data_IF_975712349923
#
_entry.id   IF_975712349923
#
_cell.length_a   1.000
_cell.length_b   1.000
_cell.length_c   1.000
_cell.angle_alpha   90.00
_cell.angle_beta   90.00
_cell.angle_gamma   90.00
#
_symmetry.space_group_name_H-M   'P 1'
#
loop_
_entity.id
_entity.type
_entity.pdbx_description
1 polymer ?
#
# COMPACT_ATOMS: atom_id res chain seq x y z
N UNK A 1 -28.20 -2.69 2.50
CA UNK A 1 -26.96 -2.29 3.02
C UNK A 1 -25.86 -3.37 3.14
N UNK A 2 -25.95 -4.61 3.32
CA UNK A 2 -24.53 -5.53 3.12
C UNK A 2 -24.77 -5.89 1.57
N UNK A 3 -25.02 -5.59 0.71
CA UNK A 3 -25.18 -5.73 -0.99
C UNK A 3 -24.05 -4.12 -1.29
N UNK A 4 -24.56 -2.91 -0.98
CA UNK A 4 -24.14 -1.60 -0.91
C UNK A 4 -22.72 -1.91 -0.79
N UNK A 5 -22.07 -2.62 0.43
CA UNK A 5 -20.96 -2.83 1.11
C UNK A 5 -19.98 -3.39 0.27
N UNK A 6 -20.19 -4.79 0.10
CA UNK A 6 -19.64 -5.54 -0.64
C UNK A 6 -19.57 -5.30 -2.48
N UNK A 7 -20.46 -4.07 -2.89
CA UNK A 7 -20.30 -3.68 -4.46
C UNK A 7 -19.16 -2.47 -3.87
N UNK A 8 -19.24 -1.69 -2.92
CA UNK A 8 -18.38 -0.45 -2.92
C UNK A 8 -17.21 -1.02 -2.45
N UNK A 9 -16.43 -2.35 -1.47
CA UNK A 9 -15.14 -3.12 -1.29
C UNK A 9 -14.85 -4.02 -2.69
N UNK A 10 -15.51 -4.21 -3.75
CA UNK A 10 -15.32 -4.72 -4.81
C UNK A 10 -14.77 -3.41 -5.40
N UNK A 11 -15.10 -1.84 -5.76
CA UNK A 11 -14.36 -0.92 -6.62
C UNK A 11 -13.43 -0.93 -6.16
N UNK A 12 -13.19 -0.42 -5.26
CA UNK A 12 -11.89 -0.06 -4.04
C UNK A 12 -10.62 -1.34 -4.28
N UNK A 13 -10.47 -2.49 -4.43
CA UNK A 13 -9.89 -3.51 -4.23
C UNK A 13 -9.69 -3.32 -6.10
N UNK A 14 -10.12 -3.55 -6.47
CA UNK A 14 -9.80 -2.79 -8.34
C UNK A 14 -9.27 -1.89 -8.97
N UNK A 15 -8.76 -0.80 -7.69
CA UNK A 15 -7.57 -0.01 -7.85
C UNK A 15 -6.20 -0.09 -7.24
N UNK A 16 -6.47 -0.60 -6.30
CA UNK A 16 -5.11 -1.19 -5.34
C UNK A 16 -4.64 -2.14 -6.52
N UNK A 17 -5.49 -3.16 -6.81
CA UNK A 17 -5.05 -4.21 -8.31
C UNK A 17 -4.70 -3.49 -9.09
N UNK A 18 -5.80 -2.26 -9.60
CA UNK A 18 -5.53 -1.80 -11.13
C UNK A 18 -3.67 -1.24 -10.94
N UNK A 19 -3.42 -0.39 -9.65
CA UNK A 19 -1.89 -0.37 -9.28
C UNK A 19 -1.01 -1.41 -9.45
N UNK A 20 -1.38 -2.22 -8.45
CA UNK A 20 -0.72 -3.67 -8.58
C UNK A 20 -0.53 -4.34 -9.64
N UNK A 21 -1.61 -4.25 -10.60
CA UNK A 21 -1.43 -5.00 -11.77
C UNK A 21 -0.75 -4.50 -12.73
N UNK A 22 -0.63 -3.35 -12.38
CA UNK A 22 0.62 -1.76 -13.33
C UNK A 22 1.47 -2.38 -13.05
N UNK A 23 1.60 -1.88 -11.98
CA UNK A 23 2.89 -2.54 -11.39
C UNK A 23 3.27 -3.79 -11.30
N UNK A 24 3.04 -4.41 -11.30
CA UNK A 24 3.06 -5.97 -11.89
C UNK A 24 3.06 -6.10 -12.92
N UNK A 25 1.94 -5.78 -14.06
CA UNK A 25 2.21 -5.99 -15.28
C UNK A 25 3.08 -5.21 -16.37
N UNK A 26 3.68 -3.96 -15.37
CA UNK A 26 4.73 -3.33 -16.46
C UNK A 26 5.83 -3.55 -16.06
N UNK A 27 6.12 -4.67 -14.87
CA UNK A 27 7.59 -4.97 -14.51
C UNK A 27 7.90 -6.31 -15.12
N UNK A 28 6.45 -7.21 -14.96
CA UNK A 28 7.09 -9.17 -15.42
C UNK A 28 6.22 -8.87 -16.91
N UNK A 29 6.44 -8.03 -17.38
CA UNK A 29 6.54 -8.34 -19.41
C UNK A 29 7.51 -9.11 -19.76
N UNK A 30 7.47 -10.05 -19.78
CA UNK A 30 6.72 -11.66 -20.90
C UNK A 30 6.72 -12.93 -20.62
N UNK A 31 5.68 -13.71 -20.30
CA UNK A 31 5.30 -15.06 -20.07
C UNK A 31 5.31 -16.04 -19.08
N UNK A 32 5.81 -15.61 -18.17
CA UNK A 32 5.30 -16.65 -17.00
C UNK A 32 5.44 -15.84 -15.66
N UNK A 33 4.07 -14.90 -15.76
CA UNK A 33 3.84 -14.26 -14.54
C UNK A 33 3.55 -15.26 -13.18
N UNK A 34 4.00 -15.60 -12.52
CA UNK A 34 3.56 -16.47 -11.62
C UNK A 34 3.14 -15.51 -10.51
N UNK A 35 2.67 -14.11 -10.16
CA UNK A 35 1.70 -13.37 -9.71
C UNK A 35 0.36 -13.04 -10.41
N UNK A 36 0.41 -13.45 -11.72
CA UNK A 36 -1.12 -13.22 -12.23
C UNK A 36 -1.96 -14.90 -12.74
N UNK A 37 -1.39 -15.96 -11.69
CA UNK A 37 -1.83 -17.47 -12.04
C UNK A 37 -1.96 -17.78 -10.29
N UNK A 38 -3.13 -18.39 -10.50
CA UNK A 38 -3.94 -19.20 -8.54
C UNK A 38 -3.84 -17.97 -7.82
N UNK A 39 -4.18 -18.57 -6.67
CA UNK A 39 -4.39 -17.65 -5.68
C UNK A 39 -2.96 -17.07 -5.23
N UNK A 40 -3.02 -15.67 -4.93
CA UNK A 40 -1.68 -14.62 -4.21
C UNK A 40 -2.01 -14.03 -3.40
N UNK A 41 -1.15 -14.00 -2.41
CA UNK A 41 -1.43 -12.39 -1.14
C UNK A 41 -0.26 -11.65 -1.59
N UNK A 42 -1.02 -10.91 -1.71
CA UNK A 42 0.44 -8.99 -1.59
C UNK A 42 0.37 -8.68 -0.28
N UNK A 43 1.21 -8.14 0.29
CA UNK A 43 1.46 -7.25 1.46
C UNK A 43 1.75 -6.09 1.19
N UNK A 44 0.76 -5.11 1.23
CA UNK A 44 1.14 -3.65 0.70
C UNK A 44 1.49 -2.86 1.63
N UNK A 45 2.76 -2.08 1.88
CA UNK A 45 2.98 -1.18 2.69
C UNK A 45 2.98 0.09 2.62
N UNK A 46 2.19 0.71 3.36
CA UNK A 46 2.03 2.20 2.95
C UNK A 46 3.67 3.14 4.13
N UNK A 47 4.21 3.98 3.50
CA UNK A 47 5.04 4.43 3.89
C UNK A 47 5.47 5.98 4.26
N UNK A 48 4.85 5.87 5.13
CA UNK A 48 5.33 7.56 5.62
C UNK A 48 6.90 7.91 6.10
N UNK A 49 7.32 8.83 4.80
CA UNK A 49 8.66 9.27 4.88
C UNK A 49 8.82 10.37 5.62
N UNK A 50 7.89 11.37 6.46
CA UNK A 50 8.15 12.71 7.15
C UNK A 50 8.52 11.80 8.27
N UNK A 51 8.26 11.19 8.95
CA UNK A 51 9.29 10.32 9.66
C UNK A 51 10.28 9.71 9.54
N UNK A 52 11.61 10.54 10.17
CA UNK A 52 13.08 10.28 9.36
C UNK A 52 13.36 8.99 9.91
N UNK A 53 13.44 7.90 8.70
CA UNK A 53 14.72 6.83 9.34
C UNK A 53 15.42 7.02 8.37
N UNK A 54 16.91 5.83 8.41
CA UNK A 54 18.04 5.78 7.56
C UNK A 54 17.26 5.15 6.21
N UNK A 55 16.30 4.47 6.37
CA UNK A 55 15.47 3.68 5.19
C UNK A 55 14.40 4.55 4.41
N UNK A 56 13.54 3.85 3.91
CA UNK A 56 12.15 4.52 3.04
C UNK A 56 11.30 5.29 4.40
N UNK A 57 11.04 5.19 5.57
CA UNK A 57 10.47 5.69 6.83
C UNK A 57 9.87 4.76 7.31
N UNK A 58 8.30 5.10 8.04
CA UNK A 58 7.62 4.34 8.93
C UNK A 58 6.46 3.18 8.16
N UNK A 59 6.43 2.26 8.54
CA UNK A 59 4.83 1.75 8.26
C UNK A 59 4.19 2.14 8.75
N UNK A 60 3.18 3.03 8.38
CA UNK A 60 2.08 3.63 8.90
C UNK A 60 0.44 2.96 8.51
N UNK A 61 0.37 1.81 7.57
CA UNK A 61 -0.89 1.40 7.04
C UNK A 61 -0.13 0.16 6.27
N UNK A 62 -0.25 -1.23 6.21
CA UNK A 62 -0.26 -2.37 5.13
C UNK A 62 -1.73 -3.08 5.24
N UNK A 63 -1.95 -3.40 4.05
CA UNK A 63 -2.90 -4.32 3.83
C UNK A 63 -2.12 -5.95 3.40
N UNK A 64 -3.12 -6.91 3.62
CA UNK A 64 -2.75 -8.05 2.48
C UNK A 64 -3.94 -8.33 1.48
N UNK A 65 -3.57 -8.36 0.40
CA UNK A 65 -4.00 -7.93 -0.89
C UNK A 65 -4.40 -9.54 -1.10
N UNK A 66 -5.55 -9.88 -1.66
CA UNK A 66 -5.64 -11.89 -2.15
C UNK A 66 -6.33 -11.81 -3.64
N UNK A 67 -5.35 -12.21 -4.21
CA UNK A 67 -5.30 -12.23 -5.66
C UNK A 67 -6.36 -14.03 -6.16
N UNK A 68 -6.84 -13.61 -7.18
CA UNK A 68 -7.33 -15.07 -8.03
C UNK A 68 -7.21 -15.32 -9.40
N UNK A 69 -5.85 -15.35 -10.10
CA UNK A 69 -5.65 -15.45 -11.14
C UNK A 69 -5.59 -13.90 -12.11
N UNK A 70 -4.58 -13.15 -10.89
CA UNK A 70 -4.76 -11.78 -10.95
C UNK A 70 -5.97 -10.93 -10.84
N UNK A 71 -7.07 -11.56 -10.13
CA UNK A 71 -8.16 -10.84 -10.36
C UNK A 71 -8.09 -10.70 -8.36
N UNK A 72 -8.69 -9.30 -7.79
CA UNK A 72 -9.05 -9.00 -6.79
C UNK A 72 -9.99 -9.91 -5.95
N UNK A 73 -10.25 -10.59 -4.83
CA UNK A 73 -11.42 -11.44 -4.50
C UNK A 73 -11.40 -10.45 -2.95
N UNK A 74 -10.39 -10.36 -2.25
CA UNK A 74 -10.21 -9.81 -0.85
C UNK A 74 -9.23 -8.98 -0.47
N UNK A 75 -9.26 -8.29 0.61
CA UNK A 75 -8.46 -7.41 1.39
C UNK A 75 -8.62 -7.52 2.45
N UNK A 76 -7.53 -7.33 3.58
CA UNK A 76 -7.09 -7.24 5.06
C UNK A 76 -6.73 -6.53 5.31
N UNK A 77 -7.25 -5.58 6.09
CA UNK A 77 -6.37 -4.14 6.63
C UNK A 77 -5.16 -4.62 7.60
N UNK A 78 -3.99 -4.62 8.07
CA UNK A 78 -2.64 -4.40 8.72
C UNK A 78 -2.40 -3.73 9.61
N UNK A 79 -2.99 -3.59 11.11
CA UNK A 79 -2.48 -2.84 12.19
C UNK A 79 -1.00 -2.83 12.11
N UNK A 80 0.00 -1.99 11.91
CA UNK A 80 1.47 -1.99 11.70
C UNK A 80 2.03 -1.88 13.39
N UNK A 81 1.30 -1.33 14.13
CA UNK A 81 1.93 -0.94 15.28
C UNK A 81 1.65 -2.09 16.35
N UNK A 82 0.82 -3.46 16.20
CA UNK A 82 0.05 -4.32 16.80
C UNK A 82 0.90 -5.57 16.16
N UNK A 83 2.07 -5.35 15.46
CA UNK A 83 2.45 -6.55 14.79
C UNK A 83 4.03 -6.68 15.09
N UNK A 84 4.53 -7.26 15.82
CA UNK A 84 5.74 -7.89 15.85
C UNK A 84 6.56 -8.92 15.35
N UNK A 85 8.04 -8.98 15.17
CA UNK A 85 8.60 -9.95 14.38
C UNK A 85 8.94 -10.78 15.77
N UNK A 86 9.02 -12.63 15.44
CA UNK A 86 9.26 -13.79 16.58
C UNK A 86 10.67 -13.40 16.64
N UNK A 87 11.33 -12.96 16.29
CA UNK A 87 12.94 -12.76 16.59
C UNK A 87 13.64 -12.14 16.39
N UNK A 88 13.68 -10.95 15.31
CA UNK A 88 14.47 -9.73 15.06
C UNK A 88 13.85 -8.43 16.50
N UNK A 89 15.03 -7.89 17.08
CA UNK A 89 14.71 -6.64 17.66
C UNK A 89 14.37 -5.23 17.19
N UNK A 90 14.13 -4.12 17.57
CA UNK A 90 13.94 -2.97 16.99
C UNK A 90 15.78 -2.31 16.84
N UNK A 91 15.97 -1.69 16.13
CA UNK A 91 16.85 -1.06 16.25
C UNK A 91 17.47 0.28 17.47
N UNK A 92 18.38 -0.07 17.84
CA UNK A 92 18.95 0.52 19.46
C UNK A 92 18.81 1.87 18.98
N UNK A 93 18.51 2.62 18.02
CA UNK A 93 17.74 4.35 17.87
C UNK A 93 16.58 4.24 18.04
N UNK A 94 15.54 3.43 17.44
CA UNK A 94 14.03 3.56 17.60
C UNK A 94 13.79 2.50 19.44
N UNK A 95 14.73 2.24 20.10
CA UNK A 95 14.61 1.56 21.40
C UNK A 95 15.08 2.82 22.28
N UNK A 96 16.00 3.64 22.04
CA UNK A 96 16.41 4.94 22.43
C UNK A 96 15.40 5.82 22.37
N UNK A 97 14.24 5.90 21.35
CA UNK A 97 13.07 6.74 21.58
C UNK A 97 12.08 6.22 21.98
N UNK A 98 12.24 4.82 22.71
CA UNK A 98 11.14 4.64 23.86
C UNK A 98 10.29 3.31 22.88
N UNK A 99 11.04 3.04 21.34
CA UNK A 99 10.37 1.47 21.21
C UNK A 99 10.65 0.37 21.59
N UNK A 100 9.43 -1.26 21.55
CA UNK A 100 9.85 -2.02 22.60
C UNK A 100 10.88 -2.39 21.94
N UNK A 101 10.94 -3.72 22.37
CA UNK A 101 12.44 -5.04 22.24
C UNK A 101 12.51 -5.71 20.84
N UNK A 102 11.36 -5.80 20.62
CA UNK A 102 10.80 -6.71 19.18
C UNK A 102 10.34 -5.46 18.09
N UNK A 103 10.61 -5.80 17.07
CA UNK A 103 11.02 -4.93 15.71
C UNK A 103 9.30 -5.38 15.38
N UNK A 104 8.75 -4.15 15.51
CA UNK A 104 7.38 -4.04 14.58
C UNK A 104 7.51 -3.44 13.47
N UNK A 105 6.50 -4.07 12.61
CA UNK A 105 5.72 -3.90 11.26
C UNK A 105 6.13 -2.17 10.60
N UNK A 106 5.96 -1.27 11.79
CA UNK A 106 5.76 -0.15 11.55
C UNK A 106 7.52 0.05 11.54
N UNK A 107 8.18 -0.17 12.15
CA UNK A 107 9.73 -0.17 11.93
C UNK A 107 10.57 -0.93 11.44
N UNK A 108 9.76 -1.86 10.29
CA UNK A 108 10.32 -2.94 9.40
C UNK A 108 11.31 -2.39 8.28
N UNK A 109 10.72 -1.19 7.66
CA UNK A 109 11.61 -0.03 6.78
C UNK A 109 12.73 0.62 7.27
N UNK A 110 12.66 0.35 8.11
CA UNK A 110 14.10 1.56 9.26
C UNK A 110 15.05 1.08 8.02
N UNK A 111 15.91 0.37 7.98
CA UNK A 111 17.15 0.22 7.06
C UNK A 111 17.30 0.53 5.76
N UNK A 112 18.12 0.90 5.40
CA UNK A 112 18.65 1.41 3.79
C UNK A 112 18.21 0.34 2.69
N UNK A 113 18.09 -1.13 3.20
CA UNK A 113 18.48 -2.43 2.27
C UNK A 113 17.27 -2.41 2.53
N UNK A 114 16.49 -1.96 1.54
CA UNK A 114 14.99 -2.27 1.24
C UNK A 114 14.50 -3.62 0.99
N UNK A 115 15.25 -4.32 0.50
CA UNK A 115 15.20 -6.09 0.19
C UNK A 115 15.22 -7.17 1.81
N UNK A 116 16.07 -6.32 2.36
CA UNK A 116 15.87 -6.71 4.05
C UNK A 116 14.76 -6.53 4.51
N UNK A 117 14.35 -5.08 4.46
CA UNK A 117 13.03 -4.75 4.96
C UNK A 117 11.75 -5.16 4.67
N UNK A 118 11.78 -5.57 2.95
CA UNK A 118 10.01 -6.31 2.57
C UNK A 118 10.39 -7.83 3.07
N UNK A 119 11.28 -8.06 3.19
CA UNK A 119 11.32 -9.37 3.77
C UNK A 119 11.49 -9.40 5.21
N UNK A 120 11.43 -8.86 6.44
CA UNK A 120 11.22 -8.89 7.46
C UNK A 120 10.02 -8.17 7.99
N UNK A 121 9.16 -7.10 7.07
CA UNK A 121 8.08 -7.16 6.72
C UNK A 121 7.09 -8.17 6.57
N UNK A 122 7.46 -9.44 5.57
CA UNK A 122 6.59 -10.50 5.58
C UNK A 122 6.45 -11.07 6.66
N UNK A 123 7.80 -11.64 7.00
CA UNK A 123 8.04 -12.53 8.62
C UNK A 123 7.34 -12.46 9.07
N UNK A 124 7.11 -10.77 9.69
CA UNK A 124 6.17 -10.28 10.83
C UNK A 124 4.97 -10.42 10.51
N UNK A 125 4.03 -10.04 9.76
CA UNK A 125 2.84 -10.29 8.82
C UNK A 125 2.56 -11.79 8.55
N UNK A 126 3.34 -12.51 8.50
CA UNK A 126 3.24 -13.96 7.89
C UNK A 126 3.15 -14.58 9.15
N UNK A 127 3.75 -14.30 10.88
CA UNK A 127 4.33 -14.77 11.99
C UNK A 127 2.60 -14.45 12.58
N UNK A 128 1.97 -12.80 12.43
CA UNK A 128 0.86 -12.71 13.02
C UNK A 128 0.04 -13.36 12.67
N UNK A 129 -0.20 -13.22 11.35
CA UNK A 129 -1.56 -13.69 10.76
C UNK A 129 -1.70 -15.18 10.41
N UNK A 130 -0.64 -15.60 10.17
CA UNK A 130 -0.50 -17.28 9.73
C UNK A 130 -1.19 -17.01 8.21
N UNK A 131 -1.07 -15.90 7.30
CA UNK A 131 -1.45 -16.01 5.91
C UNK A 131 0.26 -15.90 5.38
N UNK A 132 0.00 -17.05 4.01
CA UNK A 132 1.19 -16.72 3.50
C UNK A 132 1.51 -15.71 2.37
N UNK A 133 2.44 -15.14 2.65
CA UNK A 133 2.75 -13.67 2.03
C UNK A 133 3.08 -13.92 0.92
N UNK A 134 3.06 -13.68 -0.43
CA UNK A 134 3.87 -14.26 -2.21
C UNK A 134 4.85 -12.81 -2.38
N UNK A 135 4.44 -11.80 -2.24
CA UNK A 135 4.96 -10.69 -2.46
C UNK A 135 4.93 -9.41 -1.93
N UNK A 136 5.43 -8.71 -1.47
CA UNK A 136 5.41 -7.40 -0.74
C UNK A 136 5.84 -5.82 -1.63
N UNK A 137 5.30 -5.13 -1.43
CA UNK A 137 4.66 -3.52 -2.36
C UNK A 137 5.28 -2.84 -1.26
N UNK A 138 5.87 -1.48 -1.04
CA UNK A 138 6.23 -0.72 -0.42
C UNK A 138 6.01 0.61 -1.11
N UNK A 139 5.34 1.52 -1.07
CA UNK A 139 4.86 2.57 -1.58
C UNK A 139 4.73 4.09 -0.75
N UNK A 140 5.62 4.63 -0.84
CA UNK A 140 5.71 6.31 -0.19
C UNK A 140 4.57 7.26 -0.52
N UNK A 141 4.70 8.28 0.07
CA UNK A 141 3.68 9.23 -0.05
C UNK A 141 4.50 10.26 -0.92
N UNK A 142 5.32 10.34 -1.55
CA UNK A 142 5.48 10.93 -2.68
C UNK A 142 4.52 10.22 -4.07
N UNK A 143 5.01 8.50 -4.01
CA UNK A 143 4.27 7.90 -5.39
C UNK A 143 2.69 8.09 -4.85
N UNK A 144 2.43 8.29 -3.92
CA UNK A 144 1.27 7.52 -3.86
C UNK A 144 -0.13 9.29 -4.39
N UNK A 145 0.93 10.41 -4.00
CA UNK A 145 0.79 11.53 -4.72
C UNK A 145 0.77 11.95 -5.67
N UNK A 146 1.49 11.14 -6.30
CA UNK A 146 1.78 11.19 -8.03
C UNK A 146 0.87 10.78 -8.74
N UNK A 147 0.87 9.35 -8.25
CA UNK A 147 -0.69 8.69 -8.60
C UNK A 147 -2.27 9.48 -8.75
N UNK A 148 -2.14 9.72 -7.46
CA UNK A 148 -3.58 10.42 -7.25
C UNK A 148 -3.74 11.10 -8.13
N UNK A 149 -2.56 12.48 -8.32
CA UNK A 149 -2.54 13.90 -9.05
C UNK A 149 -2.75 13.53 -10.71
N UNK A 150 -2.42 12.04 -11.14
CA UNK A 150 -2.46 11.81 -12.44
C UNK A 150 -3.94 11.26 -12.66
N UNK A 151 -4.68 10.87 -11.93
CA UNK A 151 -6.22 10.71 -11.50
C UNK A 151 -7.21 11.95 -12.03
N UNK A 152 -6.22 13.13 -12.01
CA UNK A 152 -7.14 14.50 -11.61
C UNK A 152 -7.92 14.73 -10.56
N UNK A 153 -9.17 15.38 -10.85
CA UNK A 153 -10.12 15.90 -9.64
C UNK A 153 -10.94 14.75 -9.44
N UNK A 154 -10.44 14.47 -8.07
CA UNK A 154 -11.35 12.89 -7.74
C UNK A 154 -12.98 13.73 -7.05
N UNK A 155 -14.01 12.98 -6.85
CA UNK A 155 -15.13 12.75 -6.09
C UNK A 155 -14.72 12.04 -5.21
N UNK A 156 -14.62 12.72 -3.90
CA UNK A 156 -14.57 11.89 -2.71
C UNK A 156 -15.87 12.49 -1.69
N UNK A 157 -16.94 11.25 -2.01
CA UNK A 157 -18.12 11.22 -1.08
C UNK A 157 -19.15 13.10 -1.65
N UNK A 158 -19.00 13.12 -2.64
CA UNK A 158 -19.53 14.20 -3.39
C UNK A 158 -19.33 15.56 -3.48
N UNK A 159 -17.57 15.41 -2.86
CA UNK A 159 -16.56 16.20 -2.81
C UNK A 159 -15.77 16.68 -4.08
N UNK A 160 -15.58 17.50 -4.50
CA UNK A 160 -14.72 17.43 -6.23
C UNK A 160 -13.32 18.10 -5.45
N UNK A 161 -12.42 17.29 -5.76
CA UNK A 161 -11.09 17.37 -4.82
C UNK A 161 -9.56 17.45 -5.61
N UNK A 162 -9.12 18.28 -5.76
CA UNK A 162 -7.71 18.17 -6.38
C UNK A 162 -6.69 17.32 -5.40
N UNK A 163 -6.46 16.11 -5.60
CA UNK A 163 -5.85 15.48 -4.16
C UNK A 163 -4.18 15.52 -4.47
N UNK A 164 -3.65 16.26 -3.15
CA UNK A 164 -2.48 16.09 -3.11
C UNK A 164 -2.82 14.78 -1.75
N UNK A 165 -2.66 13.53 -1.63
CA UNK A 165 -3.06 12.33 -1.18
C UNK A 165 -2.74 12.69 0.09
N UNK A 166 -1.79 13.06 1.20
CA UNK A 166 -1.52 13.34 2.49
C UNK A 166 -2.34 14.28 3.11
N UNK A 167 -2.50 15.69 2.62
CA UNK A 167 -3.17 16.11 3.24
C UNK A 167 -4.80 16.18 2.82
N UNK A 168 -5.20 15.54 2.01
CA UNK A 168 -6.73 14.89 1.98
C UNK A 168 -6.75 13.88 3.25
N UNK A 169 -6.05 13.08 3.36
CA UNK A 169 -6.02 12.17 4.60
C UNK A 169 -5.87 13.25 6.50
N UNK A 170 -5.22 14.00 6.33
CA UNK A 170 -4.92 14.77 7.58
C UNK A 170 -6.13 16.03 7.49
N UNK A 171 -6.83 16.24 6.55
CA UNK A 171 -8.54 17.27 6.69
C UNK A 171 -9.05 16.26 6.74
N UNK A 172 -9.48 15.37 6.06
CA UNK A 172 -10.60 13.94 6.73
C UNK A 172 -10.66 13.86 7.80
N UNK A 173 -9.08 13.33 8.86
CA UNK A 173 -8.76 13.35 10.16
C UNK A 173 -9.31 14.21 10.73
N UNK A 174 -8.85 15.64 10.70
CA UNK A 174 -9.56 16.74 11.54
C UNK A 174 -10.82 16.96 11.30
N UNK A 175 -11.63 17.06 10.27
CA UNK A 175 -12.78 17.54 9.74
C UNK A 175 -14.19 16.58 10.21
N UNK A 176 -14.29 14.93 9.79
CA UNK A 176 -14.61 14.20 9.68
C UNK A 176 -14.89 13.28 11.01
N UNK A 177 -14.01 13.19 11.85
CA UNK A 177 -13.98 12.43 13.37
C UNK A 177 -14.05 11.13 12.54
N UNK A 178 -13.35 10.51 11.26
CA UNK A 178 -13.03 9.60 10.87
C UNK A 178 -11.82 8.49 11.58
N UNK A 179 -11.74 7.22 11.61
CA UNK A 179 -10.50 7.12 11.54
C UNK A 179 -9.23 7.23 10.23
N UNK A 180 -8.09 7.50 10.24
CA UNK A 180 -7.28 7.70 9.05
C UNK A 180 -7.32 6.01 8.77
N UNK A 181 -7.82 5.49 8.87
CA UNK A 181 -7.89 3.83 7.29
C UNK A 181 -9.16 4.22 6.87
N UNK A 182 -9.98 4.61 7.02
CA UNK A 182 -11.31 4.83 6.68
C UNK A 182 -11.83 6.30 5.63
N UNK A 183 -10.52 7.39 6.47
CA UNK A 183 -10.18 8.22 4.98
C UNK A 183 -9.23 8.22 4.18
N UNK A 184 -8.54 7.28 4.29
CA UNK A 184 -7.55 6.52 3.12
C UNK A 184 -8.36 6.12 1.68
N UNK A 185 -9.63 5.12 3.09
CA UNK A 185 -10.22 4.28 1.69
C UNK A 185 -11.75 4.88 1.20
N UNK A 186 -11.62 6.39 1.52
CA UNK A 186 -12.58 7.05 0.85
C UNK A 186 -11.44 7.19 -0.79
N UNK A 187 -10.83 7.97 -0.42
CA UNK A 187 -9.88 8.67 -1.83
C UNK A 187 -9.28 7.50 -2.00
N UNK A 188 -8.81 6.60 -2.19
CA UNK A 188 -9.02 5.07 -2.54
C UNK A 188 -9.94 4.88 -3.69
N UNK A 189 -11.46 4.86 -2.93
CA UNK A 189 -12.71 4.83 -4.00
C UNK A 189 -12.81 5.77 -5.00
N UNK A 190 -12.55 6.66 -4.78
CA UNK A 190 -12.39 8.21 -5.88
C UNK A 190 -11.50 7.97 -6.39
N UNK A 191 -9.79 7.84 -6.43
CA UNK A 191 -9.11 7.44 -7.25
C UNK A 191 -9.50 6.06 -8.44
N UNK A 192 -10.63 5.23 -7.59
CA UNK A 192 -10.78 3.82 -8.55
C UNK A 192 -11.60 4.32 -9.59
N UNK A 193 -12.59 5.03 -9.09
CA UNK A 193 -13.81 5.09 -10.35
C UNK A 193 -13.10 6.12 -11.40
N UNK A 194 -12.11 7.11 -11.12
CA UNK A 194 -11.63 7.83 -11.84
C UNK A 194 -10.34 6.49 -13.16
N UNK A 195 -9.92 5.56 -12.24
CA UNK A 195 -9.17 4.42 -13.09
C UNK A 195 -10.51 3.81 -14.08
N UNK A 196 -11.40 3.82 -13.55
CA UNK A 196 -12.75 2.87 -14.74
C UNK A 196 -12.78 3.95 -16.13
N UNK A 197 -12.03 4.97 -16.00
CA UNK A 197 -11.55 5.75 -17.82
C UNK A 197 -10.35 5.41 -17.79
N UNK A 198 -10.17 4.63 -19.01
CA UNK A 198 -9.12 4.28 -19.71
C UNK A 198 -7.78 4.96 -19.72
N UNK A 199 -8.01 6.42 -19.83
CA UNK A 199 -6.96 7.28 -20.28
C UNK A 199 -6.28 7.36 -18.74
N UNK A 200 -7.09 8.27 -17.90
CA UNK A 200 -6.52 8.01 -16.64
C UNK A 200 -6.15 7.00 -15.73
N UNK A 201 -6.80 6.10 -16.34
CA UNK A 201 -6.04 4.55 -15.77
C UNK A 201 -4.73 4.56 -15.80
N UNK A 202 -4.17 4.57 -17.74
CA UNK A 202 -3.13 5.32 -18.27
C UNK A 202 -2.15 6.31 -17.58
N UNK A 203 -2.94 7.12 -17.60
CA UNK A 203 -1.89 8.21 -16.75
C UNK A 203 -1.63 7.68 -15.37
N UNK A 204 -2.21 6.87 -14.77
CA UNK A 204 -2.10 6.55 -13.11
C UNK A 204 -0.90 5.54 -13.12
N UNK A 205 -0.97 4.41 -14.51
CA UNK A 205 0.38 3.30 -14.94
C UNK A 205 1.30 4.03 -14.86
N UNK A 206 1.35 5.27 -16.12
CA UNK A 206 2.42 5.77 -16.10
C UNK A 206 2.96 6.56 -14.68
N UNK A 207 2.52 7.38 -14.27
CA UNK A 207 3.12 7.68 -13.07
C UNK A 207 3.60 7.23 -11.52
N UNK A 208 2.75 5.69 -11.91
CA UNK A 208 3.19 4.34 -11.02
C UNK A 208 5.00 3.79 -11.62
N UNK A 209 4.96 3.83 -13.00
CA UNK A 209 6.21 3.42 -13.27
C UNK A 209 7.24 4.48 -13.12
N UNK A 210 6.70 5.68 -13.26
CA UNK A 210 7.87 7.03 -13.10
C UNK A 210 8.43 6.71 -11.31
N UNK A 211 7.37 6.70 -10.43
CA UNK A 211 7.90 6.44 -9.49
C UNK A 211 7.97 5.25 -8.58
N UNK A 212 8.56 4.17 -9.25
CA UNK A 212 9.13 3.22 -9.51
C UNK A 212 10.71 3.20 -9.50
N UNK A 213 10.77 3.90 -10.90
CA UNK A 213 11.75 4.01 -11.47
C UNK A 213 13.01 5.05 -10.44
N UNK A 214 12.19 5.77 -9.84
CA UNK A 214 12.44 6.91 -8.72
C UNK A 214 13.12 6.16 -7.37
N UNK A 215 12.24 4.79 -7.10
CA UNK A 215 12.51 4.04 -5.82
C UNK A 215 11.69 3.91 -4.61
N UNK A 216 10.22 5.38 -5.13
CA UNK A 216 9.58 5.68 -4.18
C UNK A 216 8.25 4.40 -4.23
N UNK A 217 8.53 3.73 -4.89
CA UNK A 217 7.99 2.15 -5.07
C UNK A 217 8.79 1.04 -5.13
N UNK A 218 9.06 0.01 -3.85
CA UNK A 218 9.93 -1.07 -3.91
C UNK A 218 8.92 -2.76 -3.82
N UNK A 219 9.16 -3.74 -4.57
CA UNK A 219 8.72 -4.29 -4.49
C UNK A 219 9.96 -5.78 -4.44
N UNK A 220 9.00 -6.59 -3.73
CA UNK A 220 9.96 -8.32 -4.13
C UNK A 220 9.04 -9.52 -3.71
N UNK A 221 9.06 -10.21 -4.63
CA UNK A 221 10.31 -10.44 -5.84
C UNK A 221 10.17 -9.54 -6.99
N UNK A 222 11.47 -8.82 -6.79
CA UNK A 222 11.83 -8.00 -8.14
C UNK A 222 11.65 -8.95 -9.27
N UNK A 223 10.89 -8.38 -10.43
CA UNK A 223 10.81 -8.82 -11.67
C UNK A 223 11.81 -9.13 -12.85
#
# INVERSE_FOLDING_TARGET
MRRRKKLIIAILLVILIGLISVIAGALFLPQDNELAQGSKNILVCAIDESEPRPGMGACDMAFIVSLQDGELVNYTEIYPHGMTHPNASEPQEAQEQGAGEKLLLHDSFWDNDTKKSMQLAKEIVEYNTSENIDAVVAVNSEALDAILKSAGTLDVNGTQMNASGIDLIREEQYNGGQTRGAAVMDIVKAAGHAASDPIKKAEMINAALDQYSKGNIVMEPQG
#
